data_IF_065932411308
#
_entry.id   IF_065932411308
#
_cell.length_a   1.000
_cell.length_b   1.000
_cell.length_c   1.000
_cell.angle_alpha   90.00
_cell.angle_beta   90.00
_cell.angle_gamma   90.00
#
_symmetry.space_group_name_H-M   'P 1'
#
loop_
_entity.id
_entity.type
_entity.pdbx_description
1 polymer ?
#
# COMPACT_ATOMS: atom_id res chain seq x y z
N UNK A 1 -14.95 -41.14 -7.23
CA UNK A 1 -16.39 -40.08 -7.85
C UNK A 1 -16.77 -39.53 -6.41
N UNK A 2 -15.90 -37.94 -6.22
CA UNK A 2 -17.07 -36.94 -5.99
C UNK A 2 -16.73 -35.88 -6.91
N UNK A 3 -17.02 -35.34 -7.78
CA UNK A 3 -16.83 -34.39 -8.93
C UNK A 3 -17.14 -32.71 -7.82
N UNK A 4 -16.13 -32.06 -7.59
CA UNK A 4 -16.37 -30.96 -7.53
C UNK A 4 -15.04 -30.08 -7.50
N UNK A 5 -14.83 -29.27 -9.11
CA UNK A 5 -15.75 -28.12 -9.76
C UNK A 5 -14.76 -27.33 -8.89
N UNK A 6 -13.76 -26.66 -9.83
CA UNK A 6 -13.02 -26.03 -9.49
C UNK A 6 -12.80 -24.65 -8.23
N UNK A 7 -12.36 -25.04 -7.62
CA UNK A 7 -12.03 -23.86 -6.21
C UNK A 7 -11.14 -22.60 -7.04
N UNK A 8 -11.70 -21.92 -8.02
CA UNK A 8 -11.72 -20.46 -8.24
C UNK A 8 -11.57 -20.05 -6.71
N UNK A 9 -10.00 -19.14 -6.74
CA UNK A 9 -9.39 -18.75 -5.75
C UNK A 9 -10.26 -18.73 -4.38
N UNK A 10 -9.51 -19.27 -3.88
CA UNK A 10 -10.01 -19.12 -2.03
C UNK A 10 -10.37 -17.64 -1.82
N UNK A 11 -10.56 -16.42 -2.15
CA UNK A 11 -10.74 -15.34 -1.11
C UNK A 11 -11.13 -15.09 0.34
N UNK A 12 -10.61 -16.06 1.16
CA UNK A 12 -10.95 -16.31 2.28
C UNK A 12 -9.41 -16.90 3.23
N UNK A 13 -8.51 -16.78 2.63
CA UNK A 13 -7.24 -16.86 3.77
C UNK A 13 -6.89 -15.39 4.59
N UNK A 14 -7.74 -15.56 5.50
CA UNK A 14 -8.03 -14.57 6.69
C UNK A 14 -6.75 -13.31 6.33
N UNK A 15 -6.71 -12.48 5.83
CA UNK A 15 -6.00 -11.09 5.74
C UNK A 15 -6.04 -10.75 7.25
N UNK A 16 -5.86 -11.42 8.46
CA UNK A 16 -5.46 -10.79 9.52
C UNK A 16 -3.89 -9.50 8.89
N UNK A 17 -4.37 -8.80 8.53
CA UNK A 17 -3.20 -7.50 8.38
C UNK A 17 -2.60 -7.20 9.23
N UNK A 18 -1.15 -7.85 9.62
CA UNK A 18 -0.54 -7.44 10.64
C UNK A 18 0.34 -6.14 10.67
N UNK A 19 -0.13 -5.41 9.31
CA UNK A 19 0.53 -4.31 8.98
C UNK A 19 -1.12 -3.52 9.12
N UNK A 20 -0.69 -2.05 9.14
CA UNK A 20 -1.42 -0.78 8.88
C UNK A 20 -1.84 -0.56 7.72
N UNK A 21 -1.13 -0.48 6.95
CA UNK A 21 -1.19 -0.15 5.43
C UNK A 21 0.09 -0.27 4.71
N UNK A 22 -0.20 -0.25 2.94
CA UNK A 22 0.49 -0.46 2.53
C UNK A 22 1.44 1.36 1.87
N UNK A 23 2.95 1.50 2.24
CA UNK A 23 3.18 2.99 1.88
C UNK A 23 3.20 3.28 0.26
N UNK A 24 2.19 4.18 0.22
CA UNK A 24 2.56 4.50 -1.08
C UNK A 24 3.46 4.85 -1.92
N UNK A 25 4.70 5.10 -1.12
CA UNK A 25 6.14 5.53 -1.59
C UNK A 25 7.11 4.37 -1.94
N UNK A 26 6.83 3.40 -1.17
CA UNK A 26 7.79 1.93 -1.49
C UNK A 26 7.08 1.20 -1.51
N UNK A 27 6.07 1.10 -1.65
CA UNK A 27 4.79 -0.17 -1.80
C UNK A 27 5.04 -1.26 -0.70
N UNK A 28 5.65 -0.71 0.18
CA UNK A 28 6.52 -1.91 1.94
C UNK A 28 5.22 -1.60 2.67
N UNK A 29 4.97 -2.84 3.78
CA UNK A 29 3.47 -2.96 4.68
C UNK A 29 4.45 -1.77 5.80
N UNK A 30 3.30 -1.00 5.96
CA UNK A 30 3.67 -0.31 7.52
C UNK A 30 2.81 -0.98 8.30
N UNK A 31 4.30 -1.12 9.84
CA UNK A 31 3.36 -2.34 11.03
C UNK A 31 3.05 -1.37 12.37
N UNK A 32 2.31 -1.91 12.92
CA UNK A 32 1.80 -1.24 13.98
C UNK A 32 2.95 -0.70 15.27
N UNK A 33 3.32 0.37 15.26
CA UNK A 33 4.75 1.23 15.89
C UNK A 33 5.34 1.72 15.20
N UNK A 34 5.39 1.60 13.91
CA UNK A 34 6.32 2.42 12.87
C UNK A 34 5.83 3.73 12.90
N UNK A 35 6.62 4.62 12.63
CA UNK A 35 6.56 6.38 12.01
C UNK A 35 6.02 6.23 10.77
N UNK A 36 4.74 6.70 10.36
CA UNK A 36 3.78 6.66 9.52
C UNK A 36 3.47 8.16 9.54
N UNK A 37 3.19 8.74 8.20
CA UNK A 37 2.51 9.77 7.54
C UNK A 37 0.87 9.29 6.67
N UNK A 38 -0.06 10.36 6.96
CA UNK A 38 -1.15 10.57 6.56
C UNK A 38 -0.83 11.25 6.13
N UNK A 39 -1.10 11.66 4.56
CA UNK A 39 -1.37 12.43 3.43
C UNK A 39 -2.78 11.91 2.49
N UNK A 40 -3.99 12.92 3.28
CA UNK A 40 -5.36 12.67 2.89
C UNK A 40 -5.90 11.38 2.63
N UNK A 41 -5.23 10.61 2.92
CA UNK A 41 -5.74 9.12 2.58
C UNK A 41 -4.54 8.00 2.09
N UNK A 42 -3.21 8.46 1.97
CA UNK A 42 -1.99 7.86 1.55
C UNK A 42 -1.60 7.54 2.45
N UNK A 43 -1.08 6.65 2.77
CA UNK A 43 -0.12 5.90 4.33
C UNK A 43 1.01 6.18 3.68
N UNK A 44 2.16 6.46 4.41
CA UNK A 44 3.62 6.88 4.36
C UNK A 44 4.65 6.39 5.30
N UNK A 45 5.56 5.56 4.83
CA UNK A 45 6.65 5.57 6.30
C UNK A 45 7.17 7.38 6.18
N UNK A 46 7.38 7.35 7.81
CA UNK A 46 7.91 8.62 7.99
C UNK A 46 9.54 8.58 7.60
N UNK A 47 10.18 8.22 6.65
CA UNK A 47 11.31 7.84 5.95
C UNK A 47 11.44 8.72 4.90
N UNK A 48 12.35 9.60 4.67
CA UNK A 48 12.79 10.67 3.86
C UNK A 48 12.70 10.12 2.46
N UNK A 49 13.19 8.98 2.07
CA UNK A 49 12.70 7.76 1.28
C UNK A 49 11.81 7.96 0.48
N UNK A 50 10.98 7.09 1.13
CA UNK A 50 9.56 6.88 0.83
C UNK A 50 8.87 8.40 0.43
N UNK A 51 8.93 9.44 1.46
CA UNK A 51 8.31 10.75 1.26
C UNK A 51 8.78 10.91 -0.37
N UNK A 52 10.38 11.15 -0.48
CA UNK A 52 10.87 11.51 -1.41
C UNK A 52 10.33 10.82 -2.82
N UNK A 53 10.37 9.41 -3.02
CA UNK A 53 9.43 8.78 -3.78
C UNK A 53 8.22 9.25 -4.31
N UNK A 54 7.28 9.20 -2.97
CA UNK A 54 5.78 9.54 -3.45
C UNK A 54 5.77 10.94 -3.82
N UNK A 55 6.53 11.60 -2.97
CA UNK A 55 6.47 13.20 -3.84
C UNK A 55 6.72 13.15 -5.09
N UNK A 56 8.00 13.01 -5.52
CA UNK A 56 8.38 12.61 -7.21
C UNK A 56 7.75 11.71 -7.89
N UNK A 57 6.90 11.24 -7.62
CA UNK A 57 5.37 10.10 -8.26
C UNK A 57 4.72 11.21 -8.24
N UNK A 58 4.07 11.59 -7.47
CA UNK A 58 2.41 12.72 -7.79
C UNK A 58 3.12 14.00 -7.90
N UNK A 59 4.48 14.34 -7.83
CA UNK A 59 4.43 15.78 -8.19
C UNK A 59 4.90 16.00 -9.79
N UNK A 60 5.05 14.83 -10.40
CA UNK A 60 5.07 14.66 -12.00
C UNK A 60 3.66 14.54 -12.47
N UNK A 61 2.50 14.66 -11.74
CA UNK A 61 1.35 14.97 -12.58
C UNK A 61 0.94 16.28 -12.04
N UNK A 62 1.66 17.32 -11.52
CA UNK A 62 0.81 18.61 -11.01
C UNK A 62 1.87 19.23 -12.14
N UNK A 63 2.61 18.64 -12.62
CA UNK A 63 3.74 19.69 -14.04
C UNK A 63 3.25 19.22 -15.05
N UNK A 64 2.17 18.78 -15.36
CA UNK A 64 1.25 18.98 -16.76
C UNK A 64 0.11 19.63 -17.06
N UNK A 65 0.58 21.04 -17.23
CA UNK A 65 -0.60 21.76 -16.81
C UNK A 65 -0.32 23.31 -16.85
N UNK A 66 -0.72 23.84 -18.31
CA UNK A 66 0.01 25.47 -18.77
C UNK A 66 -0.77 26.03 -18.11
#
# INVERSE_FOLDING_TARGET
MIENGMLIGNHHDSSSRDFIELCCGCEGEIYYGESCLDFGGDYLHAETECITQYVKSHSTEKVAGE
#
